data_IF_121713627233
#
_entry.id   IF_121713627233
#
_cell.length_a   1.000
_cell.length_b   1.000
_cell.length_c   1.000
_cell.angle_alpha   90.00
_cell.angle_beta   90.00
_cell.angle_gamma   90.00
#
_symmetry.space_group_name_H-M   'P 1'
#
loop_
_entity.id
_entity.type
_entity.pdbx_description
1 polymer ?
#
# COMPACT_ATOMS: atom_id res chain seq x y z
N UNK A 1 -5.45 0.88 -26.03
CA UNK A 1 -5.55 2.01 -26.70
C UNK A 1 -6.50 1.81 -27.13
N UNK A 2 -7.57 3.15 -27.88
CA UNK A 2 -8.77 3.12 -28.73
C UNK A 2 -8.08 2.10 -30.08
N UNK A 3 -7.09 1.93 -30.17
CA UNK A 3 -6.50 1.31 -31.26
C UNK A 3 -6.59 0.04 -31.32
N UNK A 4 -6.60 -0.73 -29.90
CA UNK A 4 -6.60 -2.60 -29.60
C UNK A 4 -5.25 -2.50 -29.21
N UNK A 5 -3.91 -1.70 -29.18
CA UNK A 5 -2.90 -1.65 -28.93
C UNK A 5 -2.90 -2.39 -27.31
N UNK A 6 -1.93 -2.85 -27.06
CA UNK A 6 -1.69 -2.80 -25.67
C UNK A 6 -0.35 -2.50 -25.20
N UNK A 7 -0.15 -1.50 -24.76
CA UNK A 7 0.20 -0.15 -24.47
C UNK A 7 0.87 -0.23 -23.02
N UNK A 8 2.22 -0.79 -22.94
CA UNK A 8 3.02 -1.18 -21.58
C UNK A 8 3.42 -0.14 -21.03
N UNK A 9 3.18 1.51 -21.20
CA UNK A 9 3.06 1.87 -20.27
C UNK A 9 3.44 3.73 -21.67
N UNK A 10 2.97 4.77 -20.65
CA UNK A 10 2.71 6.05 -21.28
C UNK A 10 3.61 7.14 -20.65
N UNK A 11 4.67 7.44 -21.63
CA UNK A 11 5.48 8.65 -20.89
C UNK A 11 4.85 9.72 -20.94
N UNK A 12 5.07 10.95 -20.45
CA UNK A 12 4.40 12.39 -20.55
C UNK A 12 5.75 13.09 -20.35
N UNK A 13 5.67 13.88 -21.17
CA UNK A 13 6.95 14.77 -21.51
C UNK A 13 6.17 16.57 -21.56
N UNK A 14 7.31 17.17 -20.77
CA UNK A 14 6.99 19.01 -21.11
C UNK A 14 7.57 18.90 -22.20
N UNK A 15 6.92 19.56 -23.45
CA UNK A 15 8.34 20.54 -24.83
C UNK A 15 9.18 21.33 -24.09
N UNK A 16 10.53 21.38 -23.93
CA UNK A 16 11.42 22.56 -23.84
C UNK A 16 11.36 23.97 -24.16
N UNK A 17 10.57 24.69 -25.09
CA UNK A 17 10.76 25.20 -26.09
C UNK A 17 9.33 25.99 -25.20
N UNK A 18 8.64 25.64 -25.13
CA UNK A 18 7.14 26.01 -24.04
C UNK A 18 6.74 25.70 -23.36
N UNK A 19 7.83 25.40 -22.20
CA UNK A 19 7.23 25.10 -20.94
C UNK A 19 7.57 26.43 -20.38
N UNK A 20 6.71 26.57 -19.28
CA UNK A 20 6.35 28.10 -18.35
C UNK A 20 7.29 27.82 -16.82
N UNK A 21 8.05 28.15 -16.35
CA UNK A 21 8.67 28.69 -15.25
C UNK A 21 7.84 28.56 -14.14
N UNK A 22 7.48 27.87 -13.02
CA UNK A 22 6.76 27.64 -11.90
C UNK A 22 7.50 27.22 -10.77
N UNK A 23 7.22 27.86 -9.59
CA UNK A 23 7.45 27.46 -7.99
C UNK A 23 6.74 26.15 -7.84
N UNK A 24 6.54 25.34 -7.06
CA UNK A 24 6.27 24.14 -6.57
C UNK A 24 6.50 24.09 -5.05
N UNK A 25 5.72 24.47 -4.42
CA UNK A 25 5.82 24.04 -2.87
C UNK A 25 5.41 23.29 -2.26
N UNK A 26 5.55 22.52 -1.45
CA UNK A 26 6.04 21.24 -1.17
C UNK A 26 5.65 21.30 0.44
N UNK A 27 4.55 21.05 0.93
CA UNK A 27 4.36 20.83 2.59
C UNK A 27 4.93 19.70 3.14
N UNK A 28 5.64 19.61 4.54
CA UNK A 28 5.30 18.70 5.34
C UNK A 28 4.69 19.01 6.54
N UNK A 29 4.57 18.52 7.75
CA UNK A 29 4.36 18.68 9.06
C UNK A 29 5.29 19.75 9.81
N UNK A 30 4.27 20.74 10.25
CA UNK A 30 4.66 22.08 10.63
C UNK A 30 5.95 22.20 12.09
N UNK A 31 6.22 21.18 12.71
CA UNK A 31 6.63 20.55 13.65
C UNK A 31 7.15 19.24 13.64
N UNK A 32 8.54 19.41 13.97
CA UNK A 32 9.53 17.78 13.50
C UNK A 32 8.77 17.32 14.96
N UNK A 33 8.22 16.81 15.71
CA UNK A 33 8.11 16.34 17.08
C UNK A 33 6.54 16.17 17.15
N UNK A 34 6.28 14.83 17.62
CA UNK A 34 4.72 14.49 17.58
C UNK A 34 4.11 15.49 18.55
N UNK A 35 4.73 16.28 20.04
CA UNK A 35 4.04 16.87 20.73
C UNK A 35 4.81 18.40 21.01
N UNK A 36 4.90 19.13 20.34
CA UNK A 36 6.13 20.42 20.48
C UNK A 36 5.95 21.15 21.72
N UNK A 37 6.90 21.39 22.50
CA UNK A 37 7.50 21.84 23.22
C UNK A 37 7.48 21.24 24.49
N UNK A 38 7.67 19.54 24.44
CA UNK A 38 7.89 18.85 25.59
C UNK A 38 9.15 18.75 26.15
N UNK A 39 9.97 18.93 25.01
CA UNK A 39 11.17 18.95 25.86
C UNK A 39 11.93 20.33 26.48
N UNK A 40 11.64 21.39 25.93
CA UNK A 40 12.16 23.00 26.00
C UNK A 40 10.58 24.08 26.48
N UNK A 41 9.64 23.72 26.75
CA UNK A 41 8.60 24.38 27.10
C UNK A 41 8.07 25.12 25.90
N UNK A 42 8.93 25.18 24.66
CA UNK A 42 8.92 26.63 23.24
C UNK A 42 8.27 25.55 22.42
N UNK A 43 7.15 25.80 21.99
CA UNK A 43 6.42 24.94 20.63
C UNK A 43 7.43 25.24 19.12
N UNK A 44 8.16 26.55 19.41
CA UNK A 44 8.92 27.22 18.24
C UNK A 44 10.22 26.17 18.04
N UNK A 45 10.53 25.96 18.82
CA UNK A 45 12.08 25.00 18.98
C UNK A 45 11.88 23.90 18.42
N UNK A 46 10.75 23.28 17.99
CA UNK A 46 10.36 21.74 17.85
C UNK A 46 10.17 22.17 15.91
N UNK A 47 10.28 23.14 15.68
CA UNK A 47 9.60 23.41 14.13
C UNK A 47 10.52 22.88 13.28
N UNK A 48 9.64 22.37 12.16
CA UNK A 48 10.57 21.28 11.47
C UNK A 48 10.89 22.58 10.04
N UNK A 49 11.99 22.60 9.67
CA UNK A 49 12.88 23.82 8.97
C UNK A 49 12.35 22.77 7.08
N UNK A 50 11.84 21.70 7.20
CA UNK A 50 11.54 20.97 5.87
C UNK A 50 9.75 20.80 5.98
N UNK A 51 9.10 21.92 6.77
CA UNK A 51 7.57 22.20 6.23
C UNK A 51 7.10 22.68 5.43
N UNK A 52 8.45 23.38 4.81
CA UNK A 52 7.69 23.74 3.33
C UNK A 52 9.45 24.27 2.52
N UNK A 53 9.10 23.10 1.62
CA UNK A 53 10.27 22.94 0.68
C UNK A 53 9.89 23.71 -0.93
N UNK A 54 10.12 24.42 -1.28
CA UNK A 54 10.39 25.15 -2.60
C UNK A 54 10.80 24.97 -3.23
N UNK A 55 10.50 24.28 -4.73
CA UNK A 55 11.20 24.08 -5.53
C UNK A 55 11.32 24.71 -7.28
N UNK A 56 11.82 24.88 -7.93
CA UNK A 56 11.66 25.99 -9.65
C UNK A 56 11.59 24.43 -10.74
N UNK A 57 10.56 25.05 -11.31
CA UNK A 57 10.51 23.72 -12.15
C UNK A 57 10.00 24.46 -13.73
N UNK A 58 9.41 23.56 -14.97
CA UNK A 58 8.69 23.36 -15.66
C UNK A 58 7.47 23.24 -15.61
N UNK A 59 6.20 23.49 -16.44
CA UNK A 59 4.83 23.33 -16.61
C UNK A 59 5.00 23.28 -18.17
N UNK A 60 3.98 22.47 -18.05
CA UNK A 60 2.68 22.69 -19.60
C UNK A 60 2.43 23.71 -19.60
N UNK A 61 2.33 24.60 -20.60
CA UNK A 61 2.03 26.36 -21.14
C UNK A 61 0.45 25.92 -20.78
N UNK A 62 -0.05 24.96 -21.22
CA UNK A 62 -1.95 24.70 -21.55
C UNK A 62 -2.55 25.45 -19.36
N UNK A 63 -1.49 25.31 -18.73
CA UNK A 63 -2.04 25.63 -17.64
C UNK A 63 -1.95 27.24 -17.28
N UNK A 64 -1.48 28.06 -17.90
CA UNK A 64 -1.55 29.68 -17.54
C UNK A 64 -2.51 29.78 -18.20
N UNK A 65 -3.39 29.57 -19.14
CA UNK A 65 -4.92 29.74 -19.53
C UNK A 65 -6.17 29.30 -18.09
N UNK A 66 -5.97 28.75 -17.34
CA UNK A 66 -6.53 28.18 -16.47
C UNK A 66 -7.06 29.33 -15.14
N UNK A 67 -7.87 29.31 -14.21
CA UNK A 67 -8.15 29.79 -13.33
C UNK A 67 -7.51 29.50 -12.24
N UNK A 68 -7.34 30.66 -11.64
CA UNK A 68 -6.51 30.26 -10.35
C UNK A 68 -7.39 29.46 -8.90
N UNK A 69 -7.06 28.55 -8.15
CA UNK A 69 -6.88 27.37 -7.60
C UNK A 69 -7.70 26.37 -8.64
N UNK A 70 -7.32 26.12 -9.62
CA UNK A 70 -7.41 25.03 -10.63
C UNK A 70 -6.81 23.87 -9.61
N UNK A 71 -6.91 22.54 -9.87
CA UNK A 71 -6.29 21.45 -9.63
C UNK A 71 -5.42 20.66 -10.15
N UNK A 72 -4.49 19.99 -10.15
CA UNK A 72 -3.86 19.56 -11.44
C UNK A 72 -3.48 17.89 -10.89
N UNK A 73 -3.40 16.84 -11.83
CA UNK A 73 -2.52 15.72 -11.21
C UNK A 73 -1.09 16.27 -11.80
N UNK A 74 -0.17 16.09 -11.36
CA UNK A 74 0.97 16.19 -11.99
C UNK A 74 1.76 14.72 -11.82
N UNK A 75 1.99 13.99 -13.12
CA UNK A 75 1.82 12.52 -13.00
C UNK A 75 3.88 12.40 -12.57
N UNK A 76 2.94 11.38 -11.24
CA UNK A 76 4.21 10.31 -10.66
C UNK A 76 4.72 11.53 -9.15
N UNK A 77 3.29 12.45 -9.03
CA UNK A 77 4.51 13.63 -8.14
C UNK A 77 3.40 14.00 -6.67
N UNK A 78 1.89 14.39 -7.89
CA UNK A 78 0.98 14.13 -6.55
C UNK A 78 -0.22 15.03 -7.14
N UNK A 79 -1.00 15.35 -6.50
CA UNK A 79 -2.13 16.26 -6.61
C UNK A 79 -1.59 18.17 -6.31
N UNK A 80 -1.67 18.90 -7.35
CA UNK A 80 -0.93 19.98 -7.12
C UNK A 80 -2.70 21.44 -7.37
N UNK A 81 -2.51 22.41 -6.42
CA UNK A 81 -3.70 23.69 -6.94
C UNK A 81 -2.38 24.98 -7.09
N UNK A 82 -3.34 25.54 -8.02
CA UNK A 82 -2.86 26.77 -8.19
C UNK A 82 -2.60 27.59 -6.98
N UNK A 83 -1.61 28.35 -6.93
CA UNK A 83 -1.98 29.33 -5.58
C UNK A 83 -2.92 30.41 -5.84
N UNK A 84 -4.21 30.80 -4.89
CA UNK A 84 -5.19 31.80 -5.06
C UNK A 84 -4.71 33.24 -5.39
N UNK A 85 -3.24 33.63 -4.54
CA UNK A 85 -2.30 34.58 -3.94
C UNK A 85 -1.31 35.23 -4.82
N UNK A 86 -0.66 34.28 -4.81
CA UNK A 86 0.74 34.56 -4.87
C UNK A 86 1.19 34.20 -6.45
N UNK A 87 0.26 33.02 -7.20
CA UNK A 87 0.01 32.33 -8.68
C UNK A 87 -0.69 33.72 -9.64
N UNK A 88 0.64 34.27 -10.34
CA UNK A 88 0.07 35.28 -11.67
C UNK A 88 0.82 35.27 -12.67
N UNK A 89 0.39 35.53 -14.23
CA UNK A 89 0.77 35.42 -15.13
C UNK A 89 2.13 36.15 -15.36
N UNK A 90 2.62 34.80 -15.70
CA UNK A 90 4.65 35.18 -15.88
C UNK A 90 5.19 34.42 -14.45
N UNK A 91 4.55 34.48 -13.21
CA UNK A 91 5.18 33.79 -11.71
C UNK A 91 4.39 32.92 -11.45
N UNK A 92 4.36 31.43 -11.96
CA UNK A 92 3.00 30.45 -11.30
C UNK A 92 3.64 30.04 -9.96
N UNK A 93 2.65 30.09 -9.00
CA UNK A 93 3.32 28.84 -7.94
C UNK A 93 2.16 28.17 -8.21
N UNK A 94 2.93 26.78 -7.28
CA UNK A 94 1.59 25.79 -7.02
C UNK A 94 2.02 25.07 -5.69
N UNK A 95 0.94 24.66 -5.50
CA UNK A 95 1.24 24.10 -3.83
C UNK A 95 0.29 22.57 -3.97
N UNK A 96 1.14 21.46 -3.28
CA UNK A 96 0.95 20.35 -3.74
C UNK A 96 0.02 20.19 -2.35
N UNK A 97 -1.45 19.84 -2.52
CA UNK A 97 -2.40 19.27 -1.46
C UNK A 97 -2.50 17.41 -1.34
N UNK A 98 -1.94 17.30 -2.02
CA UNK A 98 -2.41 15.22 -1.73
C UNK A 98 -1.02 15.21 -2.94
N UNK A 99 -0.22 14.26 -1.77
CA UNK A 99 0.90 12.87 -2.25
C UNK A 99 0.10 11.79 -3.42
N UNK A 100 0.65 11.48 -3.84
CA UNK A 100 0.00 9.84 -4.72
C UNK A 100 0.10 9.52 -3.79
N UNK A 101 -0.67 8.08 -3.38
CA UNK A 101 -0.51 6.90 -3.16
C UNK A 101 0.24 6.07 -3.25
N UNK A 102 1.47 6.32 -2.54
CA UNK A 102 2.55 5.20 -2.89
C UNK A 102 2.91 4.09 -2.60
N UNK A 103 2.56 3.03 -3.67
CA UNK A 103 2.66 1.81 -3.70
C UNK A 103 3.99 1.59 -3.62
N UNK A 104 4.78 2.46 -3.92
CA UNK A 104 6.28 2.02 -4.42
C UNK A 104 7.34 3.13 -4.01
N UNK A 105 7.41 4.11 -3.38
CA UNK A 105 7.92 5.06 -2.35
C UNK A 105 8.81 4.46 -1.19
N UNK A 106 7.90 3.46 -1.24
CA UNK A 106 7.98 2.46 0.40
C UNK A 106 9.68 1.70 -0.14
N UNK A 107 9.86 1.57 -1.46
CA UNK A 107 10.94 0.96 -2.00
C UNK A 107 11.61 1.90 -2.77
N UNK A 108 11.94 2.86 -3.40
CA UNK A 108 12.36 3.68 -3.97
C UNK A 108 13.30 4.94 -3.41
N UNK A 109 12.69 5.74 -1.92
CA UNK A 109 13.63 5.93 -0.73
C UNK A 109 15.14 5.16 -0.52
N UNK A 110 14.63 4.10 -0.58
CA UNK A 110 15.72 2.34 -0.31
C UNK A 110 16.65 3.07 -1.76
N UNK A 111 16.95 3.19 -2.99
CA UNK A 111 17.39 3.38 -3.91
C UNK A 111 18.22 4.45 -4.58
N UNK A 112 18.10 6.07 -4.39
CA UNK A 112 18.32 6.79 -4.58
C UNK A 112 19.75 7.37 -4.06
N UNK A 113 20.20 6.51 -3.14
CA UNK A 113 21.28 7.01 -2.40
C UNK A 113 22.59 6.21 -2.78
N UNK A 114 22.06 5.70 -4.08
CA UNK A 114 23.30 4.67 -4.28
C UNK A 114 23.76 4.69 -5.96
N UNK A 115 23.24 6.12 -6.27
CA UNK A 115 23.95 5.98 -7.91
C UNK A 115 25.09 7.56 -8.14
N UNK A 116 25.78 8.29 -7.31
CA UNK A 116 26.38 9.03 -7.85
C UNK A 116 28.05 8.93 -6.81
N UNK A 117 28.74 8.33 -6.86
CA UNK A 117 30.05 8.63 -6.49
C UNK A 117 31.21 7.51 -7.65
N UNK A 118 31.95 7.44 -8.67
CA UNK A 118 33.19 7.24 -8.69
C UNK A 118 33.55 7.94 -10.07
N UNK A 119 35.18 8.02 -10.43
CA UNK A 119 35.65 9.08 -10.51
C UNK A 119 36.47 9.54 -11.49
N UNK A 120 37.13 11.39 -11.61
CA UNK A 120 37.99 11.79 -12.21
C UNK A 120 38.01 12.63 -13.40
N UNK A 121 38.45 13.46 -13.78
CA UNK A 121 39.50 13.84 -13.26
C UNK A 121 39.88 15.90 -13.10
N UNK A 122 40.80 16.08 -12.90
CA UNK A 122 40.89 17.57 -12.07
C UNK A 122 40.80 18.95 -12.46
N UNK A 123 40.81 20.08 -12.39
CA UNK A 123 41.64 21.49 -12.32
C UNK A 123 40.84 22.39 -11.16
N UNK A 124 41.74 23.04 -10.39
CA UNK A 124 41.43 23.94 -9.05
C UNK A 124 41.68 24.78 -9.60
N UNK A 125 41.51 26.45 -9.00
CA UNK A 125 41.29 26.57 -7.61
C UNK A 125 40.38 27.55 -7.51
N UNK A 126 39.34 28.14 -6.50
CA UNK A 126 39.30 29.34 -5.33
C UNK A 126 38.47 28.42 -4.43
N UNK A 127 39.12 29.22 -3.12
CA UNK A 127 38.74 29.35 -1.81
C UNK A 127 38.00 28.23 -0.91
N UNK A 128 38.74 27.59 0.25
CA UNK A 128 38.24 26.82 1.22
C UNK A 128 37.47 27.10 2.17
N UNK A 129 35.69 26.30 2.25
CA UNK A 129 35.29 26.20 3.57
C UNK A 129 36.11 25.23 4.65
N UNK A 130 35.62 25.31 5.96
CA UNK A 130 36.16 24.76 6.73
C UNK A 130 34.98 23.40 6.83
N UNK A 131 35.66 22.23 7.33
CA UNK A 131 34.99 20.80 6.78
C UNK A 131 33.89 20.16 8.10
N UNK A 132 32.62 19.91 7.28
CA UNK A 132 31.61 19.68 8.02
C UNK A 132 31.77 18.05 7.94
N UNK A 133 31.46 17.50 9.37
CA UNK A 133 31.27 16.18 9.52
C UNK A 133 30.32 15.39 9.27
N UNK A 134 30.18 14.60 8.04
CA UNK A 134 29.76 14.08 7.19
C UNK A 134 28.46 12.97 8.55
N UNK A 135 27.14 12.61 8.61
CA UNK A 135 26.04 12.40 9.26
C UNK A 135 26.43 11.06 8.38
N UNK A 136 25.83 9.66 9.09
CA UNK A 136 25.81 8.52 8.35
C UNK A 136 24.48 8.28 8.02
N UNK A 137 24.11 7.68 6.79
CA UNK A 137 23.13 7.35 6.39
C UNK A 137 22.06 6.43 6.83
N UNK A 138 20.75 6.36 6.88
CA UNK A 138 19.84 5.69 7.37
C UNK A 138 19.98 4.37 6.53
N UNK A 139 19.93 3.13 7.21
CA UNK A 139 19.41 2.18 6.71
C UNK A 139 18.92 1.48 6.48
N UNK A 140 18.13 0.55 5.12
CA UNK A 140 17.17 0.40 4.57
C UNK A 140 16.71 -0.75 5.43
N UNK A 141 15.14 -0.74 4.77
CA UNK A 141 14.28 -2.18 5.83
C UNK A 141 15.39 -3.58 5.44
N UNK A 142 15.95 -4.04 4.34
CA UNK A 142 16.48 -4.55 3.79
C UNK A 142 17.89 -5.12 4.82
N UNK A 143 18.57 -4.19 4.64
CA UNK A 143 19.86 -3.76 5.72
C UNK A 143 19.99 -3.82 7.33
N UNK A 144 18.24 -3.28 7.43
CA UNK A 144 17.93 -3.53 9.25
C UNK A 144 17.59 -4.66 9.39
N UNK A 145 17.08 -5.30 8.52
CA UNK A 145 17.07 -6.87 8.76
C UNK A 145 17.95 -7.62 8.97
N UNK A 146 18.84 -7.91 7.88
CA UNK A 146 20.56 -7.84 7.90
C UNK A 146 21.34 -7.87 8.74
N UNK A 147 21.03 -6.31 9.55
CA UNK A 147 22.08 -6.03 10.55
C UNK A 147 21.13 -6.70 12.43
N UNK A 148 20.04 -6.90 11.74
CA UNK A 148 19.20 -7.11 13.16
C UNK A 148 20.00 -9.08 13.52
N UNK A 149 20.07 -8.97 12.28
CA UNK A 149 20.41 -10.68 12.31
C UNK A 149 21.65 -10.91 12.40
N UNK A 150 22.79 -9.82 11.78
CA UNK A 150 24.23 -9.83 12.32
C UNK A 150 24.32 -9.45 13.88
N UNK A 151 23.56 -8.52 14.19
CA UNK A 151 23.66 -8.14 15.84
C UNK A 151 22.84 -9.39 16.87
N UNK A 152 22.03 -10.31 16.07
CA UNK A 152 21.46 -11.06 16.85
C UNK A 152 21.29 -13.10 16.31
N UNK A 153 22.19 -13.08 17.02
CA UNK A 153 22.27 -15.08 16.92
C UNK A 153 21.35 -15.73 16.99
N UNK A 154 19.92 -15.12 17.48
CA UNK A 154 18.85 -16.32 17.53
C UNK A 154 18.29 -15.82 16.37
N UNK A 155 18.11 -14.65 15.62
CA UNK A 155 17.79 -14.29 14.61
C UNK A 155 18.07 -15.08 13.42
N UNK A 156 19.39 -14.67 13.21
CA UNK A 156 20.52 -15.47 12.37
C UNK A 156 19.84 -17.13 12.27
N UNK A 157 19.72 -17.71 13.49
CA UNK A 157 19.80 -19.77 13.85
C UNK A 157 18.43 -19.70 13.38
N UNK A 158 17.71 -18.39 13.43
CA UNK A 158 15.80 -18.82 12.50
C UNK A 158 15.67 -18.72 11.19
N UNK A 159 16.49 -17.61 10.52
CA UNK A 159 16.54 -17.49 9.48
C UNK A 159 17.10 -18.82 8.55
N UNK A 160 18.29 -19.37 9.07
CA UNK A 160 18.80 -20.56 7.82
C UNK A 160 18.07 -21.78 8.91
N UNK A 161 17.30 -21.83 9.82
CA UNK A 161 16.21 -22.83 10.28
C UNK A 161 14.79 -22.68 9.32
N UNK A 162 14.54 -21.49 8.57
CA UNK A 162 13.35 -21.50 8.01
C UNK A 162 13.62 -22.08 6.82
N UNK A 163 14.99 -22.03 6.43
CA UNK A 163 15.54 -21.90 5.01
C UNK A 163 15.41 -23.78 5.28
N UNK A 164 16.65 -24.38 6.16
CA UNK A 164 16.96 -25.70 6.35
C UNK A 164 15.70 -26.61 6.15
N UNK A 165 15.40 -26.16 7.71
CA UNK A 165 14.24 -27.05 8.29
C UNK A 165 12.53 -26.95 8.13
N UNK A 166 11.89 -25.72 7.35
CA UNK A 166 11.15 -25.25 6.85
C UNK A 166 10.77 -25.06 4.90
N UNK A 167 11.99 -24.95 4.62
CA UNK A 167 12.26 -24.96 3.21
C UNK A 167 11.18 -23.74 2.83
N UNK A 168 12.11 -22.95 3.51
CA UNK A 168 11.58 -21.81 2.88
C UNK A 168 12.38 -20.86 2.01
N UNK A 169 12.06 -20.35 1.22
CA UNK A 169 12.79 -18.90 0.19
C UNK A 169 13.68 -18.06 0.86
N UNK A 170 14.89 -17.69 0.73
CA UNK A 170 15.65 -16.64 1.11
C UNK A 170 15.00 -15.83 1.46
N UNK A 171 13.76 -14.94 0.85
CA UNK A 171 13.91 -13.69 0.67
C UNK A 171 12.13 -13.82 1.72
N UNK A 172 12.18 -15.07 1.97
CA UNK A 172 10.78 -15.02 2.78
C UNK A 172 11.25 -15.41 3.94
N UNK A 173 12.39 -15.90 4.25
CA UNK A 173 12.64 -16.65 5.27
C UNK A 173 13.21 -15.01 5.75
N UNK A 174 14.13 -14.15 5.24
CA UNK A 174 14.56 -12.49 5.12
C UNK A 174 13.51 -12.06 5.73
N UNK A 175 12.54 -11.96 5.75
CA UNK A 175 11.47 -11.48 5.77
C UNK A 175 10.92 -11.67 7.38
N UNK A 176 10.50 -13.37 7.21
CA UNK A 176 9.99 -13.41 8.79
C UNK A 176 11.33 -13.43 10.14
N UNK A 177 12.47 -13.26 9.95
CA UNK A 177 13.25 -13.70 10.36
C UNK A 177 14.19 -12.44 11.23
N UNK A 178 13.19 -11.00 10.16
CA UNK A 178 13.94 -10.04 10.34
C UNK A 178 14.01 -8.98 11.72
N UNK A 179 13.01 -9.52 12.38
CA UNK A 179 12.59 -9.11 13.34
C UNK A 179 12.31 -10.05 14.71
N UNK A 180 12.50 -9.73 15.63
CA UNK A 180 12.53 -11.06 16.81
C UNK A 180 10.66 -11.06 17.02
N UNK A 181 10.05 -10.05 17.02
CA UNK A 181 8.62 -10.04 17.49
C UNK A 181 7.80 -10.91 16.40
N UNK A 182 8.30 -10.39 15.06
CA UNK A 182 7.75 -11.13 13.59
C UNK A 182 7.70 -12.97 13.92
N UNK A 183 9.25 -13.05 14.40
CA UNK A 183 9.48 -14.47 14.20
C UNK A 183 9.25 -14.91 14.97
N UNK A 184 8.47 -14.43 16.13
CA UNK A 184 7.94 -15.41 17.91
C UNK A 184 6.81 -15.73 17.13
N UNK A 185 5.77 -14.39 16.33
CA UNK A 185 4.35 -14.70 16.07
C UNK A 185 4.09 -15.87 15.12
N UNK A 186 5.37 -15.64 14.37
CA UNK A 186 5.22 -16.94 12.81
C UNK A 186 5.49 -18.40 13.44
N UNK A 187 6.57 -18.76 14.76
CA UNK A 187 6.90 -19.61 15.63
C UNK A 187 5.09 -19.82 16.07
N UNK A 188 5.15 -19.13 17.17
CA UNK A 188 3.45 -19.25 17.77
C UNK A 188 2.38 -19.89 16.53
N UNK A 189 2.60 -19.08 15.87
CA UNK A 189 1.09 -19.78 14.46
C UNK A 189 1.57 -20.88 14.21
N UNK A 190 2.71 -21.04 13.38
CA UNK A 190 3.48 -22.45 12.92
C UNK A 190 3.22 -23.91 14.16
N UNK A 191 3.12 -23.20 15.43
CA UNK A 191 2.57 -24.38 16.11
C UNK A 191 1.17 -24.60 16.51
N UNK A 192 0.13 -24.31 16.21
CA UNK A 192 -0.67 -23.94 16.04
C UNK A 192 -1.62 -24.54 14.40
N UNK A 193 -0.98 -24.36 13.62
CA UNK A 193 -1.48 -24.48 12.37
C UNK A 193 -1.08 -25.98 11.79
N UNK A 194 -2.09 -26.73 11.42
CA UNK A 194 -2.06 -28.35 10.93
C UNK A 194 -1.49 -28.12 9.01
N UNK A 195 -1.72 -26.69 8.59
CA UNK A 195 -1.79 -27.04 7.28
C UNK A 195 0.00 -27.05 6.88
N UNK A 196 -0.01 -26.82 5.22
CA UNK A 196 1.07 -26.12 4.84
C UNK A 196 2.11 -25.13 5.33
N UNK A 197 3.22 -24.80 5.61
CA UNK A 197 3.78 -23.42 6.45
C UNK A 197 4.58 -23.10 5.46
N UNK A 198 4.49 -23.66 4.32
CA UNK A 198 5.27 -22.36 2.85
C UNK A 198 3.79 -21.45 2.93
N UNK A 199 2.64 -22.43 2.46
CA UNK A 199 1.59 -21.60 3.08
C UNK A 199 1.25 -20.47 3.69
N UNK A 200 1.67 -21.02 4.89
CA UNK A 200 1.79 -19.76 6.13
C UNK A 200 2.30 -18.91 6.27
N UNK A 201 3.99 -18.90 5.67
CA UNK A 201 5.14 -18.15 5.50
C UNK A 201 4.52 -16.94 4.41
N UNK A 202 4.47 -17.76 3.70
CA UNK A 202 3.74 -16.95 2.22
C UNK A 202 2.33 -15.96 2.71
N UNK A 203 1.56 -16.39 3.41
CA UNK A 203 -0.02 -15.44 4.14
C UNK A 203 0.86 -14.27 5.15
N UNK A 204 1.58 -14.74 6.19
CA UNK A 204 2.69 -13.92 6.60
C UNK A 204 3.34 -12.32 6.12
N UNK A 205 3.82 -13.16 5.16
CA UNK A 205 4.47 -11.62 3.93
C UNK A 205 3.73 -11.49 3.60
N UNK A 206 2.47 -11.63 2.72
CA UNK A 206 1.35 -10.96 1.64
C UNK A 206 0.32 -10.67 2.39
N UNK A 207 -0.37 -10.78 3.62
CA UNK A 207 -1.49 -10.66 4.10
C UNK A 207 -1.52 -9.94 4.97
N UNK A 208 -0.76 -10.75 6.30
CA UNK A 208 -0.63 -10.18 7.56
C UNK A 208 0.18 -8.45 7.73
N UNK A 209 1.37 -8.61 7.13
CA UNK A 209 2.57 -7.62 7.19
C UNK A 209 2.09 -7.01 6.28
N UNK A 210 0.88 -6.64 5.44
CA UNK A 210 -0.53 -5.75 4.66
C UNK A 210 -1.13 -5.71 5.53
N UNK A 211 -1.37 -5.69 5.71
CA UNK A 211 -2.35 -5.21 7.02
C UNK A 211 -1.85 -5.04 8.37
N UNK A 212 -0.72 -5.46 8.57
CA UNK A 212 -0.14 -4.65 9.56
C UNK A 212 0.40 -2.79 9.96
N UNK A 213 0.97 -3.04 8.51
CA UNK A 213 1.01 -1.56 8.52
C UNK A 213 2.81 -1.16 8.67
N UNK A 214 2.19 -0.66 9.69
CA UNK A 214 3.56 0.24 10.50
C UNK A 214 3.33 -0.05 11.83
N UNK A 215 2.54 -0.71 12.65
CA UNK A 215 2.57 -1.62 14.05
C UNK A 215 3.50 -2.66 13.94
N UNK A 216 3.62 -2.57 15.90
CA UNK A 216 5.40 -3.59 15.42
C UNK A 216 3.88 -4.67 16.13
N UNK A 217 4.69 -5.68 15.73
CA UNK A 217 3.64 -7.17 16.16
C UNK A 217 3.64 -7.63 17.74
N UNK A 218 4.60 -7.17 18.12
CA UNK A 218 4.67 -7.22 19.73
C UNK A 218 3.19 -6.21 20.55
N UNK A 219 2.38 -5.29 19.68
CA UNK A 219 1.39 -4.51 20.43
C UNK A 219 0.07 -5.28 19.72
N UNK A 220 0.50 -6.16 18.81
CA UNK A 220 -1.19 -6.80 18.79
C UNK A 220 -1.77 -7.16 19.87
N UNK A 221 -3.42 -7.49 19.54
CA UNK A 221 -4.41 -7.72 20.41
C UNK A 221 -4.47 -9.08 20.45
N UNK A 222 -3.68 -10.06 19.52
CA UNK A 222 -3.81 -11.41 19.20
C UNK A 222 -2.67 -11.63 19.25
N UNK A 223 -2.53 -12.99 18.77
CA UNK A 223 -1.48 -14.08 19.24
C UNK A 223 -1.05 -15.11 17.90
N UNK A 224 -0.26 -16.01 17.17
CA UNK A 224 0.34 -16.50 16.58
C UNK A 224 -1.15 -17.95 16.14
N UNK A 225 -1.52 -17.91 17.92
CA UNK A 225 -2.46 -19.05 17.30
C UNK A 225 -3.95 -19.11 16.63
N UNK A 226 -4.34 -17.45 16.98
CA UNK A 226 -5.55 -16.85 16.19
C UNK A 226 -5.12 -16.25 14.71
N UNK A 227 -3.75 -16.39 14.60
CA UNK A 227 -3.77 -15.65 13.07
C UNK A 227 -3.02 -17.12 12.52
N UNK A 228 -2.96 -18.45 13.02
CA UNK A 228 -3.37 -19.56 12.23
C UNK A 228 -4.37 -20.17 12.27
N UNK A 229 -5.62 -19.94 13.21
CA UNK A 229 -6.76 -20.16 12.90
C UNK A 229 -7.24 -19.01 12.02
N UNK A 230 -7.11 -18.03 11.61
CA UNK A 230 -7.55 -17.13 10.65
C UNK A 230 -7.54 -18.31 9.25
N UNK A 231 -6.14 -18.49 8.93
CA UNK A 231 -6.09 -19.79 7.63
C UNK A 231 -6.44 -20.31 7.80
N UNK A 232 -6.74 -21.31 8.97
CA UNK A 232 -7.28 -22.48 8.95
C UNK A 232 -8.55 -22.30 8.05
N UNK A 233 -9.21 -21.36 8.52
CA UNK A 233 -10.66 -21.26 8.22
C UNK A 233 -10.87 -20.70 6.60
N UNK A 234 -9.95 -20.06 6.33
CA UNK A 234 -9.67 -20.15 4.92
C UNK A 234 -9.37 -21.61 4.22
N UNK A 235 -8.21 -22.45 4.77
CA UNK A 235 -7.87 -23.29 4.15
C UNK A 235 -9.33 -24.91 4.31
N UNK A 236 -10.35 -24.39 5.17
CA UNK A 236 -11.52 -25.42 5.22
C UNK A 236 -12.64 -24.68 4.57
N UNK A 237 -12.67 -23.69 3.92
CA UNK A 237 -13.29 -23.23 3.52
C UNK A 237 -14.58 -22.12 3.91
N UNK A 238 -14.73 -22.58 5.46
CA UNK A 238 -15.00 -21.64 6.20
C UNK A 238 -15.39 -20.31 5.67
N UNK A 239 -14.49 -19.31 5.52
CA UNK A 239 -14.10 -18.41 5.08
C UNK A 239 -13.66 -17.98 3.84
N UNK A 240 -14.15 -17.34 2.85
CA UNK A 240 -13.44 -16.99 1.78
C UNK A 240 -11.69 -15.63 2.02
N UNK A 241 -11.23 -15.88 0.70
CA UNK A 241 -9.78 -14.93 1.20
C UNK A 241 -10.02 -13.57 1.09
N UNK A 242 -11.18 -13.03 0.50
CA UNK A 242 -11.66 -11.77 1.08
C UNK A 242 -11.99 -11.38 2.36
N UNK A 243 -12.79 -12.78 2.91
CA UNK A 243 -13.65 -12.17 4.26
C UNK A 243 -12.11 -12.76 4.80
N UNK A 244 -11.66 -13.36 4.88
CA UNK A 244 -10.45 -13.55 5.80
C UNK A 244 -9.66 -12.25 5.79
N UNK A 245 -9.43 -11.09 4.91
CA UNK A 245 -8.64 -9.90 5.35
C UNK A 245 -9.80 -8.82 5.99
N UNK A 246 -11.10 -8.83 5.75
CA UNK A 246 -11.56 -8.38 6.67
C UNK A 246 -12.17 -8.90 8.01
N UNK A 247 -11.59 -10.31 8.43
CA UNK A 247 -11.56 -10.78 9.95
C UNK A 247 -10.29 -10.40 9.82
N UNK A 248 -9.31 -10.34 9.24
CA UNK A 248 -7.62 -10.35 10.14
C UNK A 248 -7.53 -8.62 10.37
N UNK A 249 -8.24 -7.57 9.73
CA UNK A 249 -8.19 -5.94 10.26
C UNK A 249 -9.12 -5.76 11.47
N UNK A 250 -10.14 -6.59 11.71
CA UNK A 250 -10.57 -6.95 13.19
C UNK A 250 -10.13 -7.37 14.14
N UNK A 251 -9.07 -8.87 13.96
CA UNK A 251 -8.66 -9.23 14.71
C UNK A 251 -7.68 -8.32 15.51
N UNK A 252 -6.83 -7.58 14.28
CA UNK A 252 -5.41 -7.19 14.21
C UNK A 252 -6.25 -5.77 15.23
N UNK A 253 -6.87 -5.20 15.39
CA UNK A 253 -7.09 -4.10 15.94
C UNK A 253 -7.91 -4.03 17.39
N UNK A 254 -8.80 -5.52 17.46
CA UNK A 254 -9.53 -5.53 18.65
C UNK A 254 -9.40 -6.70 19.37
N UNK A 255 -8.69 -7.67 18.99
CA UNK A 255 -8.39 -9.20 19.34
C UNK A 255 -9.88 -9.66 18.92
N UNK A 256 -9.05 -11.21 19.83
CA UNK A 256 -10.45 -12.02 20.13
C UNK A 256 -10.45 -13.11 19.70
N UNK A 257 -11.72 -14.15 19.42
CA UNK A 257 -11.87 -15.72 19.23
C UNK A 257 -12.40 -14.78 17.41
N UNK A 258 -10.95 -15.66 16.39
CA UNK A 258 -11.14 -16.00 15.20
C UNK A 258 -12.57 -16.50 14.86
N UNK A 259 -12.87 -17.45 15.82
CA UNK A 259 -14.33 -18.49 15.23
C UNK A 259 -15.58 -17.50 15.50
N UNK A 260 -15.63 -16.54 16.56
CA UNK A 260 -16.65 -15.92 17.01
C UNK A 260 -16.93 -14.87 16.61
N UNK A 261 -15.75 -14.31 16.03
CA UNK A 261 -15.98 -12.96 15.22
C UNK A 261 -16.35 -13.24 13.92
N UNK A 262 -15.96 -14.08 12.79
CA UNK A 262 -16.46 -15.10 11.64
C UNK A 262 -18.36 -14.75 12.31
N UNK A 263 -18.97 -15.89 12.84
CA UNK A 263 -19.90 -15.66 13.18
C UNK A 263 -20.72 -14.05 13.72
N UNK A 264 -20.19 -13.60 14.03
CA UNK A 264 -20.95 -11.89 14.54
C UNK A 264 -20.62 -10.73 13.50
N UNK A 265 -19.30 -11.09 12.66
CA UNK A 265 -19.41 -10.26 11.22
C UNK A 265 -20.23 -11.38 9.98
N UNK A 266 -20.46 -12.24 10.00
CA UNK A 266 -21.57 -12.40 9.07
C UNK A 266 -20.67 -13.11 7.82
N UNK A 267 -19.46 -13.74 8.16
CA UNK A 267 -18.36 -13.65 7.31
C UNK A 267 -17.98 -15.06 6.68
N UNK A 268 -19.68 -15.98 7.13
CA UNK A 268 -19.36 -17.61 6.52
C UNK A 268 -19.35 -17.61 5.31
N UNK A 269 -18.85 -18.39 4.72
CA UNK A 269 -18.69 -18.23 2.79
C UNK A 269 -20.30 -19.34 2.56
N UNK A 270 -20.82 -18.44 1.60
CA UNK A 270 -21.86 -18.35 0.86
C UNK A 270 -22.09 -19.93 0.71
N UNK A 271 -22.41 -21.05 0.80
CA UNK A 271 -22.30 -22.48 -0.34
C UNK A 271 -23.32 -22.94 -0.90
N UNK A 272 -24.61 -22.23 0.12
CA UNK A 272 -25.92 -21.93 -0.68
C UNK A 272 -26.25 -21.74 -2.38
N UNK A 273 -26.28 -22.77 -3.25
CA UNK A 273 -26.26 -21.45 -4.85
C UNK A 273 -27.48 -20.83 -4.55
N UNK A 274 -28.97 -21.36 -3.77
CA UNK A 274 -30.15 -20.77 -4.07
C UNK A 274 -29.74 -19.12 -3.01
N UNK A 275 -28.86 -19.25 -2.34
CA UNK A 275 -29.04 -17.77 -1.24
C UNK A 275 -28.15 -16.82 -1.88
N UNK A 276 -27.03 -17.19 -2.96
CA UNK A 276 -26.22 -16.60 -4.07
C UNK A 276 -27.59 -16.30 -5.49
N UNK A 277 -28.28 -17.46 -5.59
CA UNK A 277 -29.11 -17.03 -6.69
C UNK A 277 -30.16 -15.39 -6.11
N UNK A 278 -30.73 -15.69 -5.02
CA UNK A 278 -31.43 -14.70 -4.25
C UNK A 278 -30.28 -13.33 -4.34
N UNK A 279 -29.23 -13.23 -3.98
CA UNK A 279 -28.30 -12.65 -3.67
C UNK A 279 -28.05 -11.58 -5.16
N UNK A 280 -28.14 -12.51 -6.24
CA UNK A 280 -28.19 -12.13 -7.85
C UNK A 280 -29.38 -10.94 -8.29
N UNK A 281 -30.26 -11.82 -8.17
CA UNK A 281 -32.03 -11.58 -8.40
C UNK A 281 -32.06 -9.88 -8.23
N UNK A 282 -31.95 -9.92 -6.60
CA UNK A 282 -31.57 -8.64 -5.59
C UNK A 282 -30.83 -7.93 -6.42
N UNK A 283 -29.66 -8.09 -6.53
CA UNK A 283 -28.38 -6.89 -7.63
C UNK A 283 -28.99 -7.07 -8.79
N UNK A 284 -29.77 -7.51 -9.70
CA UNK A 284 -30.11 -7.30 -10.94
C UNK A 284 -31.27 -6.56 -10.90
N UNK A 285 -32.11 -6.78 -9.99
CA UNK A 285 -33.70 -5.76 -9.99
C UNK A 285 -33.07 -4.38 -9.30
N UNK A 286 -32.13 -4.31 -8.42
CA UNK A 286 -32.05 -2.83 -8.05
C UNK A 286 -31.44 -1.95 -9.30
N UNK A 287 -30.46 -2.95 -10.42
CA UNK A 287 -29.98 -2.00 -11.54
C UNK A 287 -30.68 -2.47 -12.64
N UNK A 288 -31.67 -2.78 -13.24
CA UNK A 288 -32.69 -2.93 -14.26
C UNK A 288 -32.23 -2.33 -15.39
N UNK A 289 -32.09 -1.01 -15.21
CA UNK A 289 -31.61 -0.05 -16.29
C UNK A 289 -30.36 -0.18 -16.23
N UNK A 290 -29.35 -1.01 -15.99
CA UNK A 290 -27.87 -1.64 -16.29
C UNK A 290 -28.02 -2.76 -16.97
N UNK A 291 -28.98 -3.78 -16.60
CA UNK A 291 -29.19 -5.14 -17.06
C UNK A 291 -29.60 -4.60 -18.76
N UNK A 292 -30.36 -3.93 -18.94
CA UNK A 292 -30.95 -3.78 -20.83
C UNK A 292 -29.65 -2.91 -21.56
N UNK A 293 -28.93 -2.22 -20.95
CA UNK A 293 -27.46 -1.61 -21.13
C UNK A 293 -26.63 -3.05 -21.78
N UNK A 294 -26.49 -3.62 -20.57
CA UNK A 294 -25.70 -5.28 -20.62
C UNK A 294 -26.74 -6.03 -22.26
N UNK A 295 -27.45 -6.37 -22.07
CA UNK A 295 -28.13 -7.10 -23.04
C UNK A 295 -28.39 -6.30 -24.07
N UNK A 296 -28.23 -5.00 -24.03
CA UNK A 296 -27.89 -4.09 -25.69
C UNK A 296 -26.55 -4.38 -25.90
N UNK A 297 -25.63 -5.00 -25.25
CA UNK A 297 -24.09 -4.96 -25.94
C UNK A 297 -22.84 -4.86 -25.00
N UNK A 298 -23.33 -3.80 -23.91
CA UNK A 298 -22.66 -3.30 -23.17
C UNK A 298 -21.76 -4.32 -22.41
N UNK A 299 -20.75 -5.20 -22.99
CA UNK A 299 -20.35 -6.31 -22.33
C UNK A 299 -19.32 -6.10 -20.56
N UNK A 300 -19.05 -4.97 -20.46
CA UNK A 300 -17.79 -4.41 -19.57
C UNK A 300 -18.79 -4.00 -17.92
N UNK A 301 -20.44 -4.33 -18.34
CA UNK A 301 -20.62 -4.41 -17.31
C UNK A 301 -20.81 -5.30 -16.48
N UNK A 302 -20.51 -6.39 -16.52
CA UNK A 302 -20.35 -7.33 -16.53
C UNK A 302 -19.57 -7.69 -15.21
N UNK A 303 -18.44 -6.77 -15.57
CA UNK A 303 -17.32 -6.61 -13.94
C UNK A 303 -18.23 -5.14 -12.77
N UNK A 304 -18.90 -4.93 -13.11
CA UNK A 304 -19.67 -4.17 -12.58
C UNK A 304 -20.43 -5.36 -11.36
N UNK A 305 -21.27 -5.67 -12.17
CA UNK A 305 -22.39 -6.59 -11.56
C UNK A 305 -21.49 -8.03 -10.82
N UNK A 306 -20.87 -8.38 -11.12
CA UNK A 306 -19.68 -9.24 -9.86
C UNK A 306 -19.42 -8.22 -8.59
N UNK A 307 -18.93 -7.09 -8.87
CA UNK A 307 -18.55 -6.52 -7.78
C UNK A 307 -19.68 -5.94 -7.01
N UNK A 308 -20.98 -6.12 -7.20
CA UNK A 308 -22.20 -5.70 -7.04
C UNK A 308 -22.69 -7.10 -5.84
N UNK A 309 -22.69 -8.25 -7.00
CA UNK A 309 -22.40 -9.34 -5.69
C UNK A 309 -21.78 -9.83 -4.90
N UNK A 310 -20.41 -9.95 -5.17
CA UNK A 310 -19.58 -9.63 -4.04
C UNK A 310 -19.70 -8.90 -3.11
N UNK A 311 -20.30 -7.84 -3.17
CA UNK A 311 -20.08 -6.94 -2.06
C UNK A 311 -21.75 -6.91 -1.13
N UNK A 312 -22.54 -7.66 -1.87
CA UNK A 312 -24.27 -7.67 -1.30
C UNK A 312 -23.83 -8.78 -0.66
N UNK A 313 -23.20 -9.92 -0.98
CA UNK A 313 -22.80 -11.06 0.01
C UNK A 313 -21.66 -11.05 0.49
N UNK A 314 -21.15 -9.88 1.10
CA UNK A 314 -20.03 -9.48 2.22
C UNK A 314 -18.18 -10.18 1.98
N UNK A 315 -18.54 -10.57 0.33
CA UNK A 315 -16.95 -10.91 -0.08
C UNK A 315 -17.63 -12.70 0.24
N UNK A 316 -18.48 -12.83 0.33
CA UNK A 316 -18.01 -14.84 0.58
C UNK A 316 -18.69 -15.35 0.12
N UNK A 317 -19.34 -15.02 -1.58
CA UNK A 317 -19.64 -15.76 -2.42
C UNK A 317 -18.57 -16.17 -3.08
N UNK A 318 -18.03 -17.71 -3.64
CA UNK A 318 -16.87 -18.18 -4.89
C UNK A 318 -17.33 -17.11 -5.88
N UNK A 319 -16.41 -17.04 -6.59
CA UNK A 319 -16.29 -15.68 -7.35
C UNK A 319 -16.80 -16.78 -8.91
N UNK A 320 -16.26 -18.08 -8.82
CA UNK A 320 -16.47 -18.75 -9.76
C UNK A 320 -18.15 -18.96 -10.24
N UNK A 321 -18.73 -19.83 -8.74
CA UNK A 321 -20.58 -19.70 -8.93
C UNK A 321 -20.63 -18.17 -9.08
N UNK A 322 -20.82 -17.22 -8.80
CA UNK A 322 -20.92 -15.92 -8.76
C UNK A 322 -21.33 -16.04 -10.25
N UNK A 323 -19.88 -15.90 -10.91
CA UNK A 323 -19.80 -15.87 -12.44
C UNK A 323 -20.63 -16.60 -13.36
N UNK A 324 -20.87 -18.16 -12.90
CA UNK A 324 -21.75 -18.66 -13.70
C UNK A 324 -23.19 -18.58 -13.42
N UNK A 325 -23.85 -18.40 -12.04
CA UNK A 325 -24.91 -17.83 -11.82
C UNK A 325 -25.35 -16.36 -12.46
N UNK A 326 -24.76 -15.56 -12.18
CA UNK A 326 -24.80 -14.46 -12.99
C UNK A 326 -24.78 -14.40 -14.67
N UNK A 327 -24.04 -15.16 -15.25
CA UNK A 327 -23.91 -15.20 -16.64
C UNK A 327 -25.40 -16.27 -16.55
N UNK A 328 -25.99 -16.80 -16.26
CA UNK A 328 -26.86 -17.74 -16.57
C UNK A 328 -28.21 -16.62 -16.17
N UNK A 329 -28.36 -15.92 -15.13
CA UNK A 329 -29.32 -14.90 -14.77
C UNK A 329 -29.27 -13.79 -15.83
N UNK A 330 -28.02 -13.07 -16.74
CA UNK A 330 -28.11 -12.18 -17.23
C UNK A 330 -28.76 -12.54 -18.54
N UNK A 331 -28.64 -14.06 -19.46
CA UNK A 331 -28.88 -14.27 -20.52
C UNK A 331 -30.43 -14.77 -21.08
N UNK A 332 -31.18 -15.29 -19.52
CA UNK A 332 -32.79 -15.18 -19.56
C UNK A 332 -32.79 -13.67 -19.28
#
# INVERSE_FOLDING_TARGET
>A
APDGRKVKGTLHWVAAHGALPAELRIYDRLFSEPTPGARTGDPLDDLNPESLVVKRGFIEPSVAAHPAGTRYQFERTGYFVSDTTDSKPGALVFNRIVTLRDTWAKLQDKAADAADALPGEATEPSAAPKAQKARPAKRTKAQIRTHNRAADPALEARFQAYQAALGLDEDTADLLAGEADMADLFDAARASYAGDVAGLAKWFVNDLSGALGDRAPAELPTDGAALARVLTLVDEGTVTSRASKDLLEVLLRDGGDPDGLVAALGLEAVADTNALADAIAGVLAKHGAMVERFRGGEQKLFGFFIGQVMQATGGAADPKAVRDLLTAALKG
#
